data_IF_372487836505
#
_entry.id   IF_372487836505
#
_cell.length_a   1.000
_cell.length_b   1.000
_cell.length_c   1.000
_cell.angle_alpha   90.00
_cell.angle_beta   90.00
_cell.angle_gamma   90.00
#
_symmetry.space_group_name_H-M   'P 1'
#
loop_
_entity.id
_entity.type
_entity.pdbx_description
1 polymer ?
#
# COMPACT_ATOMS: atom_id res chain seq x y z
N UNK A 1 3.92 -19.55 -0.92
CA UNK A 1 4.59 -18.54 -0.69
C UNK A 1 5.48 -18.07 -1.18
N UNK A 2 6.04 -16.81 -1.30
CA UNK A 2 7.17 -16.31 -2.21
C UNK A 2 8.40 -15.90 -1.22
N UNK A 3 9.22 -16.84 -1.59
CA UNK A 3 10.40 -17.25 -0.71
C UNK A 3 11.02 -15.33 -1.02
N UNK A 4 11.11 -14.49 -1.84
CA UNK A 4 11.10 -13.16 -1.95
C UNK A 4 10.81 -11.90 -0.99
N UNK A 5 9.42 -12.32 -1.30
CA UNK A 5 8.64 -11.48 -0.12
C UNK A 5 9.13 -11.76 0.98
N UNK A 6 8.99 -12.64 1.56
CA UNK A 6 9.82 -13.58 2.88
C UNK A 6 10.88 -12.67 3.69
N UNK A 7 12.08 -13.04 2.30
CA UNK A 7 13.35 -12.58 2.12
C UNK A 7 13.30 -10.67 2.59
N UNK A 8 12.46 -9.93 1.65
CA UNK A 8 11.83 -8.70 2.15
C UNK A 8 11.79 -7.91 4.22
N UNK A 9 10.93 -8.66 4.45
CA UNK A 9 10.12 -8.78 5.23
C UNK A 9 11.45 -9.16 6.32
N UNK A 10 12.31 -10.18 6.17
CA UNK A 10 13.11 -10.91 6.90
C UNK A 10 14.00 -9.56 7.61
N UNK A 11 14.26 -9.10 6.14
CA UNK A 11 15.71 -8.23 5.94
C UNK A 11 15.07 -6.33 6.64
N UNK A 12 13.85 -6.25 7.41
CA UNK A 12 13.35 -5.35 8.53
C UNK A 12 12.98 -5.71 10.03
N UNK A 13 14.46 -5.34 10.49
CA UNK A 13 14.24 -6.19 12.07
C UNK A 13 12.85 -5.26 13.02
N UNK A 14 12.59 -4.25 13.00
CA UNK A 14 11.56 -3.77 13.99
C UNK A 14 10.38 -3.06 13.21
N UNK A 15 9.38 -2.80 13.88
CA UNK A 15 8.38 -1.61 13.54
C UNK A 15 8.71 -0.68 12.55
N UNK A 16 10.10 0.45 13.16
CA UNK A 16 10.44 1.63 12.54
C UNK A 16 11.00 1.18 11.68
N UNK A 17 11.76 0.33 10.95
CA UNK A 17 12.26 0.01 9.77
C UNK A 17 11.48 -0.40 9.01
N UNK A 18 10.07 -0.73 9.28
CA UNK A 18 9.03 -1.52 8.58
C UNK A 18 8.05 0.03 8.17
N UNK A 19 8.06 0.75 8.53
CA UNK A 19 6.99 1.85 8.16
C UNK A 19 7.92 2.74 7.61
N UNK A 20 9.59 2.82 7.86
CA UNK A 20 9.85 3.59 6.93
C UNK A 20 10.25 2.97 5.49
N UNK A 21 10.10 2.12 5.51
CA UNK A 21 10.60 0.79 4.70
C UNK A 21 8.82 0.95 2.96
N UNK A 22 7.76 0.95 4.01
CA UNK A 22 6.30 0.97 3.72
C UNK A 22 6.25 2.82 3.27
N UNK A 23 6.93 3.55 3.90
CA UNK A 23 6.66 4.91 3.26
C UNK A 23 7.47 5.57 2.40
N UNK A 24 9.17 4.59 2.00
CA UNK A 24 9.82 5.03 1.07
C UNK A 24 8.78 4.13 0.27
N UNK A 25 8.52 3.06 0.02
CA UNK A 25 7.94 2.03 -1.01
C UNK A 25 6.79 3.14 -1.80
N UNK A 26 5.60 4.15 -0.99
CA UNK A 26 4.76 4.52 -1.09
C UNK A 26 5.08 5.98 -1.92
N UNK A 27 6.41 6.38 -1.61
CA UNK A 27 6.91 7.68 -2.60
C UNK A 27 8.04 7.04 -3.11
N UNK A 28 8.09 5.71 -4.38
CA UNK A 28 9.01 5.34 -5.26
C UNK A 28 7.77 5.05 -5.93
N UNK A 29 6.56 4.28 -5.27
CA UNK A 29 5.37 3.94 -6.42
C UNK A 29 4.47 5.69 -7.03
N UNK A 30 4.57 6.12 -5.85
CA UNK A 30 3.78 7.70 -6.29
C UNK A 30 4.63 7.97 -7.61
N UNK A 31 5.57 8.33 -7.73
CA UNK A 31 7.20 8.42 -8.67
C UNK A 31 6.76 7.81 -9.70
N UNK A 32 6.90 6.48 -9.75
CA UNK A 32 6.74 5.46 -10.88
C UNK A 32 5.53 5.63 -11.32
N UNK A 33 4.50 6.04 -10.76
CA UNK A 33 2.71 6.06 -11.54
C UNK A 33 2.50 7.40 -11.81
N UNK A 34 3.43 8.30 -11.86
CA UNK A 34 3.35 9.31 -12.25
C UNK A 34 2.54 9.67 -13.90
N UNK A 35 1.17 9.72 -14.06
CA UNK A 35 0.47 9.52 -14.99
C UNK A 35 0.48 11.12 -15.53
N UNK A 36 0.26 12.07 -15.30
CA UNK A 36 0.80 13.57 -15.64
C UNK A 36 1.23 14.51 -14.75
N UNK A 37 1.65 15.73 -15.27
CA UNK A 37 2.51 16.60 -14.64
C UNK A 37 1.73 17.33 -13.39
N UNK A 38 0.10 17.24 -13.85
CA UNK A 38 -1.16 18.06 -13.25
C UNK A 38 -2.00 17.29 -12.66
N UNK A 39 -1.77 15.93 -12.53
CA UNK A 39 -2.51 15.36 -11.59
C UNK A 39 -2.17 15.51 -9.99
N UNK A 40 -3.26 15.27 -9.30
CA UNK A 40 -3.21 15.46 -7.64
C UNK A 40 -2.65 14.28 -7.19
N UNK A 41 -1.92 14.65 -6.34
CA UNK A 41 -0.91 13.58 -5.51
C UNK A 41 -1.92 12.42 -4.95
N UNK A 42 -1.95 11.33 -4.47
CA UNK A 42 -2.69 10.42 -3.98
C UNK A 42 -2.43 10.13 -2.72
N UNK A 43 -2.98 10.75 -2.22
CA UNK A 43 -3.15 11.34 -0.04
C UNK A 43 -3.41 9.77 0.43
N UNK A 44 -2.86 9.78 1.28
CA UNK A 44 -3.92 8.97 2.71
C UNK A 44 -5.15 9.25 2.76
N UNK A 45 -5.64 10.76 2.69
CA UNK A 45 -6.99 11.21 2.60
C UNK A 45 -7.78 10.75 1.11
N UNK A 46 -6.90 10.99 0.76
CA UNK A 46 -8.21 10.33 -1.32
C UNK A 46 -7.94 9.46 -1.00
N UNK A 47 -7.45 8.71 -0.47
CA UNK A 47 -7.45 6.87 -0.49
C UNK A 47 -8.63 6.76 0.71
N UNK A 48 -8.70 6.85 1.37
CA UNK A 48 -9.96 6.83 2.86
C UNK A 48 -11.30 7.02 1.72
N UNK A 49 -11.24 8.48 1.22
CA UNK A 49 -12.42 9.45 0.59
C UNK A 49 -13.00 8.53 -0.24
N UNK A 50 -11.80 7.75 -1.00
CA UNK A 50 -12.06 7.00 -2.35
C UNK A 50 -12.26 5.51 -1.77
N UNK A 51 -12.18 4.81 -0.90
CA UNK A 51 -12.72 3.67 -0.32
C UNK A 51 -14.28 3.68 0.00
N UNK A 52 -14.63 4.83 0.88
CA UNK A 52 -15.43 5.37 1.10
C UNK A 52 -17.13 5.09 0.04
N UNK A 53 -16.02 6.95 -0.94
CA UNK A 53 -16.85 6.78 -2.19
C UNK A 53 -17.64 5.35 -2.69
N UNK A 54 -16.60 4.60 -2.78
CA UNK A 54 -16.98 3.25 -3.57
C UNK A 54 -17.61 2.15 -2.66
N UNK A 55 -17.80 2.65 -1.49
CA UNK A 55 -18.77 1.86 -0.01
C UNK A 55 -18.24 0.70 0.30
N UNK A 56 -16.95 0.30 -0.42
CA UNK A 56 -15.70 -0.61 -0.72
C UNK A 56 -14.98 -0.87 1.20
N UNK A 57 -15.26 -0.43 1.93
CA UNK A 57 -14.68 -0.20 3.36
C UNK A 57 -15.74 0.56 4.16
N UNK A 58 -15.72 -0.41 5.64
CA UNK A 58 -17.06 0.21 6.13
C UNK A 58 -16.27 0.69 7.35
N UNK A 59 -16.95 1.85 8.06
CA UNK A 59 -16.04 2.22 9.22
C UNK A 59 -15.27 1.06 10.27
N UNK A 60 -16.18 0.03 11.22
CA UNK A 60 -15.48 -0.68 11.69
C UNK A 60 -14.77 -1.47 11.27
N UNK A 61 -15.03 -2.49 9.51
CA UNK A 61 -13.66 -2.98 8.92
C UNK A 61 -12.13 -2.17 9.45
N UNK A 62 -12.19 -0.41 8.92
CA UNK A 62 -11.55 0.05 8.81
C UNK A 62 -10.87 0.79 10.20
N UNK A 63 -11.52 0.69 10.88
CA UNK A 63 -10.72 0.56 12.09
C UNK A 63 -10.29 -0.13 13.04
N UNK A 64 -10.76 -1.61 12.91
CA UNK A 64 -9.98 -2.35 13.18
C UNK A 64 -8.74 -2.92 12.71
N UNK A 65 -8.94 -2.76 11.62
CA UNK A 65 -7.33 -2.62 10.25
C UNK A 65 -6.32 -1.14 11.34
N UNK A 66 -7.14 -0.12 11.23
CA UNK A 66 -6.34 1.26 12.07
C UNK A 66 -5.49 0.26 13.11
N UNK A 67 -6.40 -0.56 14.15
CA UNK A 67 -5.78 -0.95 15.38
C UNK A 67 -4.75 -2.38 14.92
N UNK A 68 -4.97 -3.09 14.05
CA UNK A 68 -4.12 -4.15 13.26
C UNK A 68 -2.65 -3.53 12.98
N UNK A 69 -2.66 -2.36 12.65
CA UNK A 69 -1.17 -1.67 12.15
C UNK A 69 -0.37 -1.30 13.19
N UNK A 70 -1.14 -0.96 15.05
CA UNK A 70 -0.30 -1.01 15.82
C UNK A 70 0.47 -2.34 16.27
N UNK A 71 0.07 -3.31 15.72
CA UNK A 71 0.79 -4.67 16.09
C UNK A 71 2.19 -5.02 15.00
N UNK A 72 3.32 -5.10 15.01
CA UNK A 72 4.24 -5.79 14.49
C UNK A 72 4.58 -6.81 13.72
N UNK A 73 3.84 -7.82 14.32
CA UNK A 73 3.69 -9.51 13.83
C UNK A 73 2.77 -9.06 12.76
N UNK A 74 1.41 -8.09 12.88
CA UNK A 74 1.12 -7.95 11.90
C UNK A 74 0.90 -7.06 10.50
N UNK A 75 1.75 -6.08 10.47
CA UNK A 75 2.03 -5.16 10.39
C UNK A 75 3.50 -6.12 9.45
N UNK A 76 4.46 -7.24 9.64
CA UNK A 76 4.57 -8.19 8.69
C UNK A 76 4.56 -8.73 8.09
N UNK A 77 2.91 -9.34 8.52
CA UNK A 77 2.12 -10.48 7.73
C UNK A 77 1.25 -9.29 6.65
N UNK A 78 0.88 -8.08 6.81
CA UNK A 78 0.49 -7.13 5.90
C UNK A 78 1.18 -6.83 4.88
N UNK A 79 2.51 -6.56 5.08
CA UNK A 79 3.58 -6.60 4.33
C UNK A 79 3.79 -7.19 3.81
N UNK A 80 3.95 -8.57 3.88
CA UNK A 80 4.28 -9.55 3.50
C UNK A 80 3.23 -10.00 2.08
N UNK A 81 1.97 -9.91 2.76
CA UNK A 81 0.74 -10.09 2.00
C UNK A 81 0.72 -9.28 0.46
N UNK A 82 1.01 -7.61 0.83
CA UNK A 82 1.04 -6.58 0.23
C UNK A 82 1.94 -6.87 -1.42
N UNK A 83 3.32 -7.14 -0.65
CA UNK A 83 4.39 -7.53 -1.60
C UNK A 83 4.04 -9.07 -2.80
N UNK A 84 3.31 -9.92 -2.03
CA UNK A 84 2.89 -11.25 -2.96
C UNK A 84 1.79 -10.71 -3.77
N UNK A 85 0.57 -10.05 -3.30
CA UNK A 85 -0.51 -9.68 -4.08
C UNK A 85 -0.21 -8.95 -5.40
N UNK A 86 0.66 -7.77 -4.85
CA UNK A 86 1.01 -7.15 -5.83
C UNK A 86 2.22 -7.10 -6.69
N UNK A 87 2.84 -8.19 -6.85
CA UNK A 87 4.26 -8.87 -7.06
C UNK A 87 5.56 -8.01 -6.72
N UNK A 88 5.47 -6.88 -6.22
CA UNK A 88 6.70 -6.09 -5.79
C UNK A 88 7.60 -6.34 -5.27
N UNK A 89 7.35 -8.07 -4.67
CA UNK A 89 8.73 -8.95 -4.43
C UNK A 89 9.78 -9.00 -5.48
N UNK A 90 9.01 -8.87 -6.54
CA UNK A 90 9.76 -9.44 -8.03
C UNK A 90 10.73 -8.23 -8.25
N UNK A 91 10.71 -7.14 -7.66
CA UNK A 91 11.45 -5.84 -8.36
C UNK A 91 12.04 -5.85 -7.70
N UNK A 92 13.45 -5.46 -8.04
CA UNK A 92 14.81 -5.16 -7.59
C UNK A 92 14.97 -3.97 -7.30
N UNK A 93 14.34 -2.66 -7.25
CA UNK A 93 14.66 -1.79 -7.13
C UNK A 93 13.69 -2.13 -5.35
N UNK A 94 12.60 -2.54 -5.39
CA UNK A 94 12.10 -2.59 -4.51
C UNK A 94 12.97 -3.33 -3.32
N UNK A 95 13.50 -4.23 -3.84
CA UNK A 95 14.60 -5.48 -2.70
C UNK A 95 15.97 -4.45 -2.53
N UNK A 96 16.21 -3.03 -3.12
CA UNK A 96 17.52 -2.23 -2.62
C UNK A 96 16.66 -1.46 -1.20
N UNK A 97 15.46 -0.91 -1.73
CA UNK A 97 14.82 0.07 -0.96
C UNK A 97 14.37 -1.04 0.61
N UNK A 98 13.92 -2.40 0.37
CA UNK A 98 13.95 -2.79 1.88
C UNK A 98 15.17 -3.26 2.15
N UNK A 99 16.17 -3.28 1.91
CA UNK A 99 18.03 -3.35 2.59
C UNK A 99 18.40 -2.22 2.83
N UNK A 100 17.99 -1.12 2.15
CA UNK A 100 18.81 0.46 2.59
C UNK A 100 17.54 0.88 3.98
N UNK A 101 16.49 0.01 4.28
CA UNK A 101 15.35 0.42 5.11
C UNK A 101 15.93 -0.47 6.31
N UNK A 102 15.77 -1.62 5.96
CA UNK A 102 16.85 -2.68 7.19
C UNK A 102 17.76 -1.53 8.02
N UNK A 103 19.11 -1.27 6.76
CA UNK A 103 20.16 -1.12 8.06
C UNK A 103 20.09 0.31 7.88
N UNK A 104 19.03 1.01 7.97
CA UNK A 104 18.51 2.30 8.73
C UNK A 104 18.38 2.37 9.90
N UNK A 105 18.57 3.86 11.12
CA UNK A 105 18.33 3.50 12.15
C UNK A 105 17.29 4.48 11.86
N UNK A 106 15.90 4.44 12.47
CA UNK A 106 14.42 5.05 12.06
C UNK A 106 13.91 5.38 13.60
N UNK A 107 13.39 6.09 13.45
CA UNK A 107 11.71 6.55 14.68
C UNK A 107 11.08 7.19 13.70
N UNK A 108 10.47 6.33 12.54
CA UNK A 108 9.83 6.88 11.51
C UNK A 108 8.58 6.43 12.13
N UNK A 109 7.22 7.58 11.13
CA UNK A 109 6.32 7.74 11.66
C UNK A 109 5.59 6.26 10.99
N UNK A 110 4.25 6.29 11.44
CA UNK A 110 3.13 5.00 10.52
C UNK A 110 3.10 5.54 8.97
N UNK A 111 3.07 4.87 8.55
CA UNK A 111 2.69 4.64 7.18
C UNK A 111 1.52 5.16 6.53
N UNK A 112 1.62 5.62 5.56
CA UNK A 112 0.23 6.02 5.05
C UNK A 112 -0.37 4.55 3.83
N UNK A 113 -0.91 3.99 4.85
CA UNK A 113 -1.15 2.56 4.25
C UNK A 113 -2.29 2.40 3.16
N UNK A 114 -3.07 3.36 3.82
CA UNK A 114 -4.29 2.96 2.40
C UNK A 114 -4.02 3.66 0.81
N UNK A 115 -3.10 4.32 1.10
CA UNK A 115 -2.51 5.05 -0.40
C UNK A 115 -1.65 4.26 -0.50
N UNK A 116 -0.30 3.49 0.60
CA UNK A 116 0.28 2.95 -0.21
C UNK A 116 -0.56 1.49 -0.72
N UNK A 117 -1.15 0.86 -0.31
CA UNK A 117 -2.06 -0.29 -0.63
C UNK A 117 -2.57 -0.22 -1.95
N UNK A 118 -3.33 0.88 -2.36
CA UNK A 118 -3.87 0.90 -3.53
C UNK A 118 -2.73 1.37 -4.49
N UNK A 119 -1.81 2.46 -4.16
CA UNK A 119 -0.83 2.40 -5.03
C UNK A 119 -0.36 1.01 -5.42
N UNK A 120 0.19 0.35 -4.68
CA UNK A 120 0.32 -1.21 -5.04
C UNK A 120 -0.24 -1.51 -5.64
N UNK A 121 -1.33 -1.86 -5.81
CA UNK A 121 -2.68 -2.57 -6.79
C UNK A 121 -2.48 -1.58 -8.13
N UNK A 122 -2.67 -0.10 -8.02
CA UNK A 122 -2.68 0.32 -9.22
C UNK A 122 -1.17 -0.07 -10.10
N UNK A 123 -0.26 -0.22 -9.25
CA UNK A 123 0.99 -0.15 -10.18
C UNK A 123 1.29 -1.57 -11.04
N UNK A 124 0.48 -3.05 -10.00
CA UNK A 124 0.55 -4.60 -10.67
C UNK A 124 -0.58 -4.20 -12.24
N UNK A 125 -1.76 -3.34 -12.17
CA UNK A 125 -2.24 -2.75 -13.12
C UNK A 125 -2.02 -1.92 -14.09
N UNK A 126 -0.57 -0.73 -13.66
CA UNK A 126 -0.70 -0.25 -14.54
C UNK A 126 -1.30 0.42 -14.72
N UNK A 127 -2.34 1.29 -13.54
CA UNK A 127 -2.97 2.18 -13.51
C UNK A 127 -2.53 3.18 -13.10
N UNK A 128 -2.57 4.34 -13.51
CA UNK A 128 -1.85 5.78 -13.39
C UNK A 128 -2.92 6.14 -11.84
N UNK A 129 -2.52 6.41 -10.82
CA UNK A 129 -2.96 6.33 -9.28
C UNK A 129 -3.69 7.96 -9.19
N UNK A 130 -2.75 8.80 -10.10
CA UNK A 130 -3.90 10.08 -9.98
C UNK A 130 -5.16 10.36 -10.49
N UNK A 131 -5.66 9.32 -11.16
CA UNK A 131 -6.71 9.38 -12.18
C UNK A 131 -7.78 9.01 -10.96
N UNK A 132 -7.21 8.27 -9.75
CA UNK A 132 -8.37 7.77 -8.17
C UNK A 132 -8.66 8.82 -8.39
N UNK A 133 -9.83 9.21 -8.84
CA UNK A 133 -10.25 10.53 -8.04
C UNK A 133 -12.15 10.19 -7.11
N UNK A 134 -11.64 10.33 -5.58
CA UNK A 134 -13.11 10.18 -4.74
C UNK A 134 -14.39 11.64 -5.13
N UNK A 135 -13.81 12.50 -6.07
CA UNK A 135 -15.22 12.93 -6.30
C UNK A 135 -15.68 12.50 -7.56
N UNK A 136 -15.22 11.86 -8.71
CA UNK A 136 -15.79 11.33 -9.90
C UNK A 136 -15.51 9.63 -9.29
N UNK A 137 -16.20 8.77 -8.07
CA UNK A 137 -15.74 7.46 -8.10
C UNK A 137 -15.89 6.61 -9.17
N UNK A 138 -14.83 5.62 -9.44
CA UNK A 138 -14.87 4.97 -10.66
C UNK A 138 -15.89 3.50 -10.46
N UNK A 139 -15.96 3.30 -11.52
CA UNK A 139 -17.29 2.10 -11.85
C UNK A 139 -16.27 1.04 -11.07
N UNK A 140 -17.27 0.02 -10.30
CA UNK A 140 -17.11 -0.96 -9.91
C UNK A 140 -16.46 -1.87 -10.81
N UNK A 141 -17.00 -2.67 -11.89
CA UNK A 141 -16.28 -3.28 -12.58
C UNK A 141 -15.24 -2.57 -13.89
N UNK A 142 -14.95 -1.22 -13.38
CA UNK A 142 -13.73 -0.60 -14.04
C UNK A 142 -12.58 -1.26 -13.90
N UNK A 143 -11.35 -1.23 -14.63
CA UNK A 143 -10.12 -1.25 -14.42
C UNK A 143 -9.68 -0.31 -12.78
N UNK A 144 -10.07 0.77 -12.54
CA UNK A 144 -10.14 1.31 -11.55
C UNK A 144 -10.86 1.33 -10.27
N UNK A 145 -11.62 0.76 -10.22
CA UNK A 145 -12.78 0.25 -9.50
C UNK A 145 -12.35 -1.09 -8.84
N UNK A 146 -11.53 -1.93 -9.82
CA UNK A 146 -11.05 -3.13 -9.64
C UNK A 146 -9.43 -2.63 -8.58
N UNK A 147 -9.30 -1.91 -9.08
CA UNK A 147 -7.45 -1.56 -8.48
C UNK A 147 -7.68 -0.92 -6.82
N UNK A 148 -9.24 -0.32 -6.56
CA UNK A 148 -9.46 -0.09 -5.17
C UNK A 148 -10.26 -1.07 -4.39
N UNK A 149 -11.24 -2.29 -5.26
CA UNK A 149 -11.71 -3.54 -4.70
C UNK A 149 -10.66 -4.01 -4.21
N UNK A 150 -9.56 -4.17 -4.99
CA UNK A 150 -8.32 -5.61 -4.55
C UNK A 150 -7.77 -4.91 -3.19
N UNK A 151 -7.59 -3.51 -3.03
CA UNK A 151 -6.80 -2.82 -2.05
C UNK A 151 -7.70 -2.80 -0.89
N UNK A 152 -8.81 -3.19 -0.83
CA UNK A 152 -10.29 -2.75 0.19
C UNK A 152 -10.24 -5.04 0.36
N UNK A 153 -9.71 -5.73 -0.25
CA UNK A 153 -9.83 -6.88 -0.18
C UNK A 153 -9.17 -7.31 0.50
N UNK A 154 -7.64 -6.94 0.10
CA UNK A 154 -6.71 -7.34 1.14
C UNK A 154 -6.51 -6.77 2.71
N UNK A 155 -7.21 -5.50 2.59
CA UNK A 155 -7.91 -4.96 4.21
C UNK A 155 -8.49 -6.17 5.12
N UNK A 156 -9.69 -6.59 4.26
CA UNK A 156 -10.83 -7.12 4.67
C UNK A 156 -9.85 -8.47 5.13
N UNK A 157 -9.33 -9.01 4.74
CA UNK A 157 -8.47 -10.39 4.81
C UNK A 157 -7.47 -10.10 5.90
N UNK A 158 -7.31 -8.95 6.59
CA UNK A 158 -6.46 -8.75 7.88
C UNK A 158 -7.40 -8.50 8.78
N UNK A 159 -8.35 -8.88 9.03
CA UNK A 159 -9.30 -8.37 10.41
C UNK A 159 -10.19 -9.29 10.65
#
# INVERSE_FOLDING_TARGET
MSEKARAIVQQLPAGPQINLFATRLRQWLMADLKAAEDAPDFTESRAKALFRAMDVLDDPTRHSFERLLDNEANLRLLLHDLLVQSELAENDEVVALAATSGASESEAKPAEWLSLLTAAMAWKREYPVGQLDPASPPGEHSPAGQVVRNAAQLIRAQV
#
